data_IF_717522634219
#
_entry.id   IF_717522634219
#
_cell.length_a   1.000
_cell.length_b   1.000
_cell.length_c   1.000
_cell.angle_alpha   90.00
_cell.angle_beta   90.00
_cell.angle_gamma   90.00
#
_symmetry.space_group_name_H-M   'P 1'
#
loop_
_entity.id
_entity.type
_entity.pdbx_description
1 polymer ?
#
# COMPACT_ATOMS: atom_id res chain seq x y z
N UNK A 1 5.99 -5.54 -8.56
CA UNK A 1 5.19 -4.46 -7.76
C UNK A 1 6.33 -3.31 -6.87
N UNK A 2 7.19 -3.19 -6.92
CA UNK A 2 8.13 -1.93 -6.92
C UNK A 2 8.14 -1.07 -8.32
N UNK A 3 7.79 -1.40 -9.79
CA UNK A 3 7.29 -0.69 -10.83
C UNK A 3 6.16 -0.10 -10.75
N UNK A 4 5.00 -0.29 -10.21
CA UNK A 4 3.82 -0.11 -9.89
C UNK A 4 3.99 1.17 -9.10
N UNK A 5 4.62 1.38 -8.21
CA UNK A 5 4.86 2.34 -7.24
C UNK A 5 5.68 3.96 -7.54
N UNK A 6 6.69 3.29 -8.60
CA UNK A 6 7.52 4.31 -9.62
C UNK A 6 6.80 5.08 -10.63
N UNK A 7 5.56 4.05 -11.08
CA UNK A 7 5.34 4.41 -12.26
C UNK A 7 4.03 5.43 -11.70
N UNK A 8 4.33 5.93 -10.06
CA UNK A 8 2.77 6.69 -9.60
C UNK A 8 3.69 7.75 -9.41
N UNK A 9 4.74 7.70 -8.98
CA UNK A 9 5.50 9.50 -8.92
C UNK A 9 5.73 10.30 -9.71
N UNK A 10 6.23 11.59 -9.90
CA UNK A 10 6.37 12.22 -10.87
C UNK A 10 7.73 12.31 -11.65
N UNK A 11 7.41 12.27 -13.35
CA UNK A 11 8.33 11.86 -13.85
C UNK A 11 9.80 12.17 -13.41
N UNK A 12 10.03 13.62 -13.36
CA UNK A 12 10.98 14.46 -12.67
C UNK A 12 11.62 14.39 -11.51
N UNK A 13 10.80 13.27 -10.92
CA UNK A 13 11.41 12.82 -9.19
C UNK A 13 12.82 12.29 -9.56
N UNK A 14 14.36 13.01 -8.63
CA UNK A 14 14.90 12.01 -8.99
C UNK A 14 15.01 10.36 -8.38
N UNK A 15 15.71 9.43 -9.09
CA UNK A 15 15.59 7.92 -8.88
C UNK A 15 16.08 7.95 -7.53
N UNK A 16 17.01 8.18 -6.62
CA UNK A 16 17.26 7.91 -5.50
C UNK A 16 16.31 8.32 -4.58
N UNK A 17 15.25 9.66 -5.06
CA UNK A 17 14.19 9.80 -4.03
C UNK A 17 12.97 9.09 -4.47
N UNK A 18 12.78 8.78 -4.81
CA UNK A 18 11.87 7.55 -5.40
C UNK A 18 11.68 6.32 -5.23
N UNK A 19 13.42 6.01 -5.07
CA UNK A 19 13.77 5.04 -4.21
C UNK A 19 13.21 5.00 -2.50
N UNK A 20 13.57 5.75 -2.27
CA UNK A 20 13.14 6.09 -0.05
C UNK A 20 11.83 6.34 -0.58
N UNK A 21 11.01 6.70 -0.87
CA UNK A 21 9.44 6.77 -1.11
C UNK A 21 9.17 5.43 -1.00
N UNK A 22 8.94 4.62 -2.16
CA UNK A 22 9.13 3.57 -2.26
C UNK A 22 9.26 2.29 -1.24
N UNK A 23 10.36 2.52 -0.49
CA UNK A 23 11.27 1.69 0.22
C UNK A 23 10.18 1.39 1.48
N UNK A 24 10.01 3.04 1.66
CA UNK A 24 9.20 3.03 2.99
C UNK A 24 7.90 2.34 2.45
N UNK A 25 7.13 2.64 2.18
CA UNK A 25 5.79 2.48 1.93
C UNK A 25 5.84 0.95 1.83
N UNK A 26 6.43 0.49 0.76
CA UNK A 26 6.80 -1.08 1.05
C UNK A 26 6.94 -1.94 2.50
N UNK A 27 8.10 -1.44 3.22
CA UNK A 27 7.87 -1.74 4.67
C UNK A 27 6.70 -1.24 5.44
N UNK A 28 6.01 -0.22 5.80
CA UNK A 28 5.26 0.33 6.33
C UNK A 28 4.04 -1.06 5.89
N UNK A 29 3.89 -1.07 4.53
CA UNK A 29 2.78 -2.50 4.11
C UNK A 29 2.97 -3.60 4.83
N UNK A 30 4.62 -3.99 5.09
CA UNK A 30 5.13 -5.26 5.15
C UNK A 30 4.77 -6.32 3.60
N UNK A 31 5.67 -5.53 2.51
CA UNK A 31 5.42 -5.98 1.65
C UNK A 31 6.84 -6.94 0.97
N UNK A 32 7.67 -6.46 1.90
CA UNK A 32 9.45 -6.48 1.79
C UNK A 32 9.42 -8.14 0.80
N UNK A 33 9.18 -8.77 1.28
CA UNK A 33 9.31 -10.36 0.91
C UNK A 33 8.83 -10.70 -0.75
N UNK A 34 7.44 -9.65 -1.15
CA UNK A 34 7.10 -9.75 -2.28
C UNK A 34 7.45 -8.24 -3.04
N UNK A 35 8.53 -7.37 -3.22
CA UNK A 35 8.92 -6.24 -3.56
C UNK A 35 9.35 -6.27 -4.77
N UNK A 36 9.67 -7.33 -5.61
CA UNK A 36 10.49 -7.77 -6.62
C UNK A 36 9.15 -8.39 -7.73
N UNK A 37 8.03 -9.36 -7.09
CA UNK A 37 7.36 -9.74 -7.66
C UNK A 37 6.38 -9.46 -8.50
N UNK A 38 5.71 -9.72 -9.56
CA UNK A 38 4.76 -9.40 -9.79
C UNK A 38 3.31 -9.48 -9.58
N UNK A 39 2.64 -8.50 -9.53
CA UNK A 39 1.02 -8.81 -8.86
C UNK A 39 -0.06 -9.27 -9.49
N UNK A 40 0.48 -9.95 -11.03
CA UNK A 40 -0.08 -11.33 -11.74
C UNK A 40 -1.46 -10.54 -12.27
N UNK A 41 -1.95 -11.38 -12.98
CA UNK A 41 -3.05 -11.10 -13.59
C UNK A 41 -4.10 -12.04 -13.84
N UNK A 42 -5.50 -12.14 -14.07
CA UNK A 42 -6.59 -13.22 -14.13
C UNK A 42 -6.05 -14.93 -14.64
N UNK A 43 -4.95 -14.10 -15.86
CA UNK A 43 -4.09 -15.31 -16.79
C UNK A 43 -3.05 -16.18 -15.54
N UNK A 44 -2.45 -15.67 -15.24
CA UNK A 44 -0.89 -15.40 -14.63
C UNK A 44 -1.10 -15.30 -12.82
N UNK A 45 -0.59 -16.10 -12.23
CA UNK A 45 -0.64 -16.22 -10.99
C UNK A 45 0.31 -14.73 -10.27
N UNK A 46 0.39 -14.03 -9.75
CA UNK A 46 1.24 -13.27 -8.67
C UNK A 46 1.03 -13.36 -7.52
N UNK A 47 0.93 -11.92 -6.36
CA UNK A 47 0.90 -12.24 -5.45
C UNK A 47 -0.50 -12.31 -4.27
N UNK A 48 -1.02 -12.59 -3.51
CA UNK A 48 -1.80 -12.94 -2.60
C UNK A 48 -2.76 -11.92 -2.55
N UNK A 49 -4.21 -12.18 -2.57
CA UNK A 49 -5.47 -11.51 -2.50
C UNK A 49 -4.91 -10.07 -1.78
N UNK A 50 -4.54 -10.56 -0.58
CA UNK A 50 -4.21 -9.65 0.85
C UNK A 50 -3.20 -9.08 0.31
N UNK A 51 -2.18 -9.24 -0.56
CA UNK A 51 -0.66 -8.98 -0.96
C UNK A 51 -1.34 -7.19 -1.80
N UNK A 52 -2.32 -8.32 -2.90
CA UNK A 52 -2.88 -7.37 -4.11
C UNK A 52 -3.66 -5.92 -3.39
N UNK A 53 -4.30 -6.08 -2.37
CA UNK A 53 -4.96 -5.15 -1.67
C UNK A 53 -3.99 -4.17 -0.77
N UNK A 54 -3.03 -4.85 -0.03
CA UNK A 54 -2.23 -3.65 0.25
C UNK A 54 -1.73 -3.17 -0.61
N UNK A 55 -0.93 -3.72 -1.88
CA UNK A 55 -0.44 -2.92 -3.09
C UNK A 55 -1.23 -1.83 -3.62
N UNK A 56 -2.43 -1.94 -3.33
CA UNK A 56 -3.65 -0.69 -3.97
C UNK A 56 -3.25 0.51 -2.95
N UNK A 57 -3.53 0.02 -1.49
CA UNK A 57 -3.23 1.27 -0.84
C UNK A 57 -1.92 2.07 -0.54
N UNK A 58 -0.60 1.19 -0.98
CA UNK A 58 0.26 1.29 -1.43
C UNK A 58 0.43 2.59 -2.29
N UNK A 59 -0.40 2.21 -3.56
CA UNK A 59 -0.44 3.18 -4.77
C UNK A 59 -0.63 4.87 -4.32
N UNK A 60 -1.54 4.50 -3.44
CA UNK A 60 -2.05 5.89 -2.82
C UNK A 60 -1.15 6.61 -2.21
N UNK A 61 -0.72 5.65 -1.09
CA UNK A 61 0.04 6.35 0.14
C UNK A 61 1.21 6.72 -0.63
N UNK A 62 2.46 6.57 -1.81
CA UNK A 62 3.35 6.51 -2.58
C UNK A 62 3.45 8.05 -3.41
N UNK A 63 2.00 8.49 -3.34
CA UNK A 63 1.73 9.99 -3.74
C UNK A 63 2.04 11.14 -2.36
N UNK A 64 2.14 10.50 -0.91
CA UNK A 64 2.27 11.30 -0.11
C UNK A 64 1.24 12.55 -0.06
N UNK A 65 0.07 11.89 -0.13
CA UNK A 65 -1.31 13.13 0.02
C UNK A 65 -1.47 13.37 1.81
N UNK A 66 -2.14 14.58 1.40
CA UNK A 66 -2.44 15.01 2.91
C UNK A 66 -3.83 14.69 2.99
N UNK A 67 -4.02 14.05 2.05
CA UNK A 67 -5.88 13.48 2.59
C UNK A 67 -6.11 12.02 1.93
N UNK A 68 -6.17 11.06 2.82
CA UNK A 68 -6.21 9.69 2.12
C UNK A 68 -8.10 9.21 2.53
N UNK A 69 -8.99 9.00 1.44
CA UNK A 69 -9.98 8.58 2.06
C UNK A 69 -10.19 6.63 1.64
N UNK A 70 -10.46 6.06 2.53
CA UNK A 70 -10.64 4.86 2.14
C UNK A 70 -11.94 4.05 2.66
N UNK A 71 -12.03 2.89 1.47
CA UNK A 71 -13.51 2.25 1.47
C UNK A 71 -13.08 0.81 1.77
N UNK A 72 -13.80 0.82 2.56
CA UNK A 72 -13.52 -0.86 3.53
C UNK A 72 -11.98 -1.73 3.45
N UNK A 73 -10.78 -0.64 3.63
CA UNK A 73 -9.49 -1.19 3.39
C UNK A 73 -8.89 -2.64 4.06
N UNK A 74 -9.67 -3.25 5.12
CA UNK A 74 -9.23 -4.45 5.59
C UNK A 74 -10.63 -5.63 5.05
N UNK A 75 -11.01 -5.34 4.01
CA UNK A 75 -12.27 -5.87 3.43
C UNK A 75 -11.79 -7.08 2.95
N UNK A 76 -11.81 -8.49 2.84
CA UNK A 76 -10.75 -9.67 2.22
C UNK A 76 -9.39 -9.94 2.50
N UNK A 77 -8.68 -8.99 3.62
CA UNK A 77 -7.92 -9.46 4.64
C UNK A 77 -8.23 -10.91 5.33
N UNK A 78 -7.69 -11.61 5.99
CA UNK A 78 -7.18 -11.84 7.38
C UNK A 78 -7.03 -11.32 8.22
N UNK A 79 -7.53 -11.83 9.05
CA UNK A 79 -6.88 -10.86 10.76
C UNK A 79 -5.36 -10.03 10.51
N UNK A 80 -4.67 -10.77 10.17
CA UNK A 80 -3.41 -10.72 10.65
C UNK A 80 -3.13 -9.63 9.61
N UNK A 81 -3.00 -9.56 8.19
CA UNK A 81 -3.54 -8.48 7.21
C UNK A 81 -3.78 -7.41 7.36
N UNK A 82 -5.14 -7.17 8.05
CA UNK A 82 -5.63 -6.34 8.33
C UNK A 82 -4.74 -5.23 9.11
N UNK A 83 -4.45 -6.21 10.43
CA UNK A 83 -3.88 -5.70 11.73
C UNK A 83 -2.62 -4.55 11.07
N UNK A 84 -1.80 -5.33 10.12
CA UNK A 84 -0.39 -4.59 9.22
C UNK A 84 -1.09 -3.73 8.39
N UNK A 85 -2.00 -4.01 8.02
CA UNK A 85 -2.64 -2.45 6.94
C UNK A 85 -3.09 -1.52 7.97
N UNK A 86 -3.96 -1.48 9.06
CA UNK A 86 -4.29 -1.01 9.64
C UNK A 86 -2.91 -0.05 10.56
N UNK A 87 -2.13 -0.77 11.06
CA UNK A 87 -0.74 -0.24 11.40
C UNK A 87 -0.34 0.57 10.60
N UNK A 88 0.17 0.20 9.50
CA UNK A 88 0.52 1.15 8.11
C UNK A 88 -0.04 2.38 8.02
N UNK A 89 -1.74 1.75 8.01
CA UNK A 89 -2.49 3.61 7.93
C UNK A 89 -2.26 4.38 9.19
N UNK A 90 -2.02 3.86 10.62
CA UNK A 90 -1.91 4.78 11.47
C UNK A 90 -0.41 5.14 11.66
N UNK A 91 0.57 4.55 11.06
CA UNK A 91 1.76 5.29 10.54
C UNK A 91 1.96 6.06 9.81
N UNK A 92 1.01 6.16 8.99
CA UNK A 92 1.01 8.09 8.04
C UNK A 92 0.15 8.77 8.42
N UNK A 93 -0.80 8.23 9.42
CA UNK A 93 -1.21 9.16 9.96
C UNK A 93 -0.68 9.91 10.94
N UNK A 94 0.13 9.61 11.82
CA UNK A 94 1.57 10.14 12.66
C UNK A 94 2.29 11.31 11.99
N UNK A 95 2.77 10.41 10.69
CA UNK A 95 3.51 11.69 9.83
C UNK A 95 2.79 13.04 9.47
N UNK A 96 1.59 12.93 9.50
CA UNK A 96 0.95 14.03 8.62
C UNK A 96 -0.57 13.95 8.21
N UNK A 97 -0.88 13.07 7.50
CA UNK A 97 -1.58 12.21 6.81
C UNK A 97 -2.88 12.11 7.48
N UNK A 98 -3.93 13.09 6.97
CA UNK A 98 -5.26 12.66 7.43
C UNK A 98 -5.59 11.41 6.57
N UNK A 99 -6.29 10.47 7.47
CA UNK A 99 -7.08 9.54 7.01
C UNK A 99 -8.29 9.85 7.38
N UNK A 100 -9.43 9.67 6.66
CA UNK A 100 -10.66 9.16 7.00
C UNK A 100 -10.80 7.20 6.35
N UNK A 101 -11.53 6.25 6.79
CA UNK A 101 -11.85 5.22 6.68
C UNK A 101 -13.20 4.28 7.03
N UNK A 102 -13.89 3.68 6.03
CA UNK A 102 -14.95 3.11 6.42
C UNK A 102 -14.79 1.64 6.92
N UNK A 103 -14.78 1.35 7.79
CA UNK A 103 -14.24 0.00 8.26
C UNK A 103 -15.73 -1.35 8.58
N UNK A 104 -15.63 -2.08 7.61
CA UNK A 104 -16.72 -3.30 8.02
C UNK A 104 -16.11 -4.42 8.56
N UNK A 105 -16.73 -4.58 9.78
CA UNK A 105 -16.30 -6.15 10.43
C UNK A 105 -17.37 -6.60 10.59
N UNK A 106 -17.63 -7.80 9.83
CA UNK A 106 -19.24 -8.75 10.12
C UNK A 106 -18.83 -9.52 11.61
N UNK A 107 -19.39 -9.22 12.88
CA UNK A 107 -19.45 -9.81 13.66
C UNK A 107 -19.49 -11.74 14.00
#
# INVERSE_FOLDING_TARGET
MKIYYFERLPADMPKPEKVLIVERVIEFLGLQSVRNSLVGTVEKRGISGGQRKRVNVGLEMVMEPSLMILDEPTSGLDSASSQLLLRALRREALEGVNICMVVHQPR
#
